data_IF_526705222636
#
_entry.id   IF_526705222636
#
_cell.length_a   1.000
_cell.length_b   1.000
_cell.length_c   1.000
_cell.angle_alpha   90.00
_cell.angle_beta   90.00
_cell.angle_gamma   90.00
#
_symmetry.space_group_name_H-M   'P 1'
#
loop_
_entity.id
_entity.type
_entity.pdbx_description
1 polymer ?
#
# COMPACT_ATOMS: atom_id res chain seq x y z
N UNK A 1 -6.64 26.23 41.36
CA UNK A 1 -7.21 25.43 40.89
C UNK A 1 -6.21 24.89 39.82
N UNK A 2 -6.04 23.63 39.68
CA UNK A 2 -4.71 23.23 38.76
C UNK A 2 -5.21 23.46 37.00
N UNK A 3 -6.65 23.81 36.62
CA UNK A 3 -5.98 23.92 35.11
C UNK A 3 -6.64 25.66 34.99
N UNK A 4 -6.34 26.10 33.56
CA UNK A 4 -6.95 28.09 33.50
C UNK A 4 -8.25 27.66 33.13
N UNK A 5 -8.82 28.93 33.96
CA UNK A 5 -10.21 29.15 33.69
C UNK A 5 -10.75 29.30 32.24
N UNK A 6 -9.89 30.17 31.61
CA UNK A 6 -9.92 30.97 30.58
C UNK A 6 -9.59 30.09 29.31
N UNK A 7 -8.95 29.19 29.75
CA UNK A 7 -8.15 27.83 28.50
C UNK A 7 -9.33 26.66 28.67
N UNK A 8 -10.46 26.34 27.91
CA UNK A 8 -11.02 24.94 28.15
C UNK A 8 -10.56 24.44 26.53
N UNK A 9 -9.65 23.07 26.32
CA UNK A 9 -9.50 22.72 25.14
C UNK A 9 -9.88 21.50 24.85
N UNK A 10 -10.89 20.66 26.16
CA UNK A 10 -11.46 19.42 25.81
C UNK A 10 -13.27 19.86 25.21
N UNK A 11 -13.71 20.75 26.04
CA UNK A 11 -14.87 21.11 25.74
C UNK A 11 -15.12 22.25 24.81
N UNK A 12 -14.70 23.33 23.97
CA UNK A 12 -14.93 23.96 23.62
C UNK A 12 -14.24 23.37 21.64
N UNK A 13 -15.59 23.45 21.18
CA UNK A 13 -15.20 22.97 19.70
C UNK A 13 -14.50 24.09 18.78
N UNK A 14 -14.96 25.21 19.20
CA UNK A 14 -14.17 26.42 17.91
C UNK A 14 -12.33 26.27 18.31
N UNK A 15 -12.46 25.99 19.66
CA UNK A 15 -10.79 26.12 20.02
C UNK A 15 -10.11 24.42 19.36
N UNK A 16 -10.88 23.66 19.52
CA UNK A 16 -10.20 22.35 18.73
C UNK A 16 -10.20 22.43 17.33
N UNK A 17 -11.35 23.07 16.75
CA UNK A 17 -11.28 23.12 15.31
C UNK A 17 -10.11 24.14 14.96
N UNK A 18 -9.98 25.47 15.57
CA UNK A 18 -8.37 26.10 15.47
C UNK A 18 -7.05 25.19 15.59
N UNK A 19 -7.51 24.46 16.31
CA UNK A 19 -5.88 23.31 16.26
C UNK A 19 -5.28 22.72 15.08
N UNK A 20 -7.01 21.68 14.93
CA UNK A 20 -7.20 20.66 13.22
C UNK A 20 -7.42 21.93 12.32
N UNK A 21 -7.38 22.78 12.46
CA UNK A 21 -6.98 23.85 11.10
C UNK A 21 -5.64 24.22 10.90
N UNK A 22 -5.25 24.62 11.83
CA UNK A 22 -3.10 24.65 12.42
C UNK A 22 -2.29 23.37 11.85
N UNK A 23 -3.05 22.29 12.72
CA UNK A 23 -2.39 20.92 11.98
C UNK A 23 -2.36 20.38 10.43
N UNK A 24 -3.54 20.51 9.84
CA UNK A 24 -4.06 20.78 8.65
C UNK A 24 -2.77 21.56 8.14
N UNK A 25 -2.85 22.87 7.86
CA UNK A 25 -2.17 24.03 7.36
C UNK A 25 -0.69 23.13 7.17
N UNK A 26 -0.35 22.64 9.02
CA UNK A 26 1.05 22.44 9.12
C UNK A 26 1.45 21.12 7.83
N UNK A 27 0.64 20.44 7.87
CA UNK A 27 1.09 19.04 7.22
C UNK A 27 1.04 19.82 5.72
N UNK A 28 -0.04 20.42 4.87
CA UNK A 28 0.41 21.28 3.93
C UNK A 28 1.66 21.60 3.45
N UNK A 29 2.33 22.75 4.44
CA UNK A 29 3.43 23.45 4.43
C UNK A 29 4.47 22.51 4.32
N UNK A 30 4.46 21.44 5.04
CA UNK A 30 5.79 20.44 5.53
C UNK A 30 5.32 18.70 5.47
N UNK A 31 4.30 18.28 4.79
CA UNK A 31 4.11 17.19 3.89
C UNK A 31 4.64 17.38 2.68
N UNK A 32 4.05 16.08 1.87
CA UNK A 32 4.15 15.97 0.62
C UNK A 32 2.73 15.01 -0.01
N UNK A 33 2.26 15.81 -1.27
CA UNK A 33 1.06 15.30 -1.93
C UNK A 33 1.36 13.89 -2.19
N UNK A 34 0.11 12.91 -1.59
CA UNK A 34 0.13 11.31 -1.97
C UNK A 34 -0.89 11.12 -2.37
N UNK A 35 -0.74 9.78 -2.92
CA UNK A 35 -2.00 8.71 -3.48
C UNK A 35 -2.33 8.23 -2.72
N UNK A 36 -3.56 8.46 -2.05
CA UNK A 36 -4.16 7.16 -1.23
C UNK A 36 -4.73 6.19 -2.27
N UNK A 37 -4.91 4.60 -2.04
CA UNK A 37 -6.25 3.70 -2.88
C UNK A 37 -6.66 2.81 -1.87
N UNK A 38 -8.03 3.58 -1.84
CA UNK A 38 -8.72 2.22 -1.23
C UNK A 38 -8.75 1.01 -1.69
N UNK A 39 -8.44 -0.01 -1.13
CA UNK A 39 -8.80 -1.29 -1.58
C UNK A 39 -10.11 -1.71 -1.35
N UNK A 40 -10.58 -2.10 -3.05
CA UNK A 40 -11.65 -2.46 -2.98
C UNK A 40 -11.72 -3.99 -3.16
N UNK A 41 -12.74 -4.75 -2.00
CA UNK A 41 -13.22 -6.06 -1.80
C UNK A 41 -14.09 -6.57 -3.71
N UNK A 42 -13.42 -7.20 -4.50
CA UNK A 42 -14.37 -7.71 -5.13
C UNK A 42 -15.74 -8.06 -4.95
N UNK A 43 -16.64 -7.79 -5.63
CA UNK A 43 -18.04 -7.91 -5.60
C UNK A 43 -18.57 -9.64 -4.99
N UNK A 44 -17.18 -10.30 -5.42
CA UNK A 44 -17.59 -12.30 -5.32
C UNK A 44 -16.71 -12.95 -4.35
N UNK A 45 -17.58 -12.33 -3.43
CA UNK A 45 -17.14 -13.07 -1.81
C UNK A 45 -17.53 -14.21 -2.37
N UNK A 46 -16.90 -15.30 -1.70
CA UNK A 46 -17.05 -16.55 -1.84
C UNK A 46 -18.15 -16.53 -0.46
N UNK A 47 -19.30 -16.47 -0.43
CA UNK A 47 -20.03 -16.63 0.94
C UNK A 47 -19.99 -18.38 1.07
N UNK A 48 -19.35 -19.14 0.72
CA UNK A 48 -19.61 -20.67 0.55
C UNK A 48 -18.00 -20.68 1.24
N UNK A 49 -16.95 -20.29 1.47
CA UNK A 49 -15.59 -20.32 2.03
C UNK A 49 -15.14 -19.27 3.19
N UNK A 50 -16.05 -18.37 2.59
CA UNK A 50 -15.87 -16.77 3.24
C UNK A 50 -14.42 -16.15 2.66
N UNK A 51 -13.88 -16.61 1.73
CA UNK A 51 -12.68 -16.42 1.05
C UNK A 51 -12.90 -15.34 -0.25
N UNK A 52 -12.14 -14.20 0.19
CA UNK A 52 -12.26 -13.13 -0.89
C UNK A 52 -10.76 -13.28 -1.57
N UNK A 53 -11.58 -13.45 -3.20
CA UNK A 53 -10.30 -14.43 -4.12
C UNK A 53 -9.31 -13.10 -4.36
N UNK A 54 -9.49 -11.69 -4.55
CA UNK A 54 -8.47 -10.87 -4.83
C UNK A 54 -8.64 -9.46 -4.52
N UNK A 55 -7.60 -8.94 -3.83
CA UNK A 55 -8.01 -7.27 -4.03
C UNK A 55 -7.85 -6.50 -5.20
N UNK A 56 -8.67 -5.51 -4.93
CA UNK A 56 -8.63 -4.35 -6.31
C UNK A 56 -8.56 -3.26 -5.95
N UNK A 57 -7.85 -2.35 -6.86
CA UNK A 57 -7.61 -1.16 -6.63
C UNK A 57 -7.48 -0.26 -7.63
N UNK A 58 -9.00 0.45 -7.94
CA UNK A 58 -9.21 0.62 -9.15
C UNK A 58 -9.19 2.68 -9.06
N UNK A 59 -9.57 2.80 -8.02
CA UNK A 59 -9.86 4.44 -7.52
C UNK A 59 -8.47 4.84 -6.48
N UNK A 60 -8.02 6.28 -6.70
CA UNK A 60 -6.75 7.18 -6.40
C UNK A 60 -7.12 8.55 -6.05
N UNK A 61 -6.77 8.76 -5.01
CA UNK A 61 -7.25 9.90 -4.25
C UNK A 61 -5.93 10.40 -3.80
N UNK A 62 -5.84 11.90 -4.19
CA UNK A 62 -4.56 12.85 -3.70
C UNK A 62 -5.28 13.16 -2.30
N UNK A 63 -3.97 13.11 -1.15
CA UNK A 63 -3.85 13.63 0.12
C UNK A 63 -2.70 13.86 0.39
N UNK A 64 -2.40 15.06 1.19
CA UNK A 64 -1.39 15.54 1.75
C UNK A 64 -1.25 14.44 3.07
N UNK A 65 -0.14 14.28 3.29
CA UNK A 65 0.50 13.44 4.42
C UNK A 65 2.00 13.94 4.94
N UNK A 66 2.53 13.91 6.06
CA UNK A 66 3.34 13.75 6.52
C UNK A 66 4.40 12.87 7.13
N UNK A 67 5.22 12.63 6.56
CA UNK A 67 6.38 11.66 6.82
C UNK A 67 6.92 11.70 8.06
N UNK A 68 6.51 10.90 9.23
CA UNK A 68 7.44 10.92 10.60
C UNK A 68 8.29 10.11 10.77
N UNK A 69 8.69 9.38 10.07
CA UNK A 69 9.83 8.18 10.10
C UNK A 69 9.79 7.32 8.81
N UNK A 70 11.14 7.17 8.49
CA UNK A 70 11.26 6.22 7.31
C UNK A 70 12.58 5.56 7.97
N UNK A 71 11.99 4.26 8.38
CA UNK A 71 12.83 3.12 9.09
C UNK A 71 13.27 2.20 7.92
N UNK A 72 14.27 2.40 7.21
CA UNK A 72 14.71 1.39 6.22
C UNK A 72 15.97 2.35 5.20
N UNK A 73 16.54 3.69 5.94
CA UNK A 73 17.28 4.20 4.91
C UNK A 73 18.70 5.09 5.65
N UNK A 74 18.40 5.04 7.22
CA UNK A 74 19.38 4.42 8.43
C UNK A 74 20.10 2.67 8.48
N UNK A 75 20.90 2.93 7.39
CA UNK A 75 21.48 1.18 7.68
C UNK A 75 21.35 0.90 8.93
N UNK A 76 21.18 -0.68 8.92
CA UNK A 76 21.06 -1.55 10.58
C UNK A 76 19.84 -1.66 11.26
N UNK A 77 18.89 -2.31 10.71
CA UNK A 77 17.66 -3.14 10.99
C UNK A 77 17.86 -4.27 10.60
N UNK A 78 18.58 -5.40 10.99
CA UNK A 78 18.67 -6.75 10.77
C UNK A 78 17.96 -7.24 11.91
N UNK A 79 16.21 -7.54 11.12
CA UNK A 79 15.50 -8.23 11.87
C UNK A 79 15.18 -9.82 11.39
N UNK A 80 16.10 -9.87 12.45
CA UNK A 80 16.41 -11.98 11.94
C UNK A 80 14.87 -12.64 12.24
N UNK A 81 13.82 -12.88 10.96
CA UNK A 81 12.86 -13.76 10.86
C UNK A 81 13.46 -15.02 10.87
N UNK A 82 12.68 -16.35 11.69
CA UNK A 82 13.00 -17.49 11.92
C UNK A 82 13.33 -18.27 10.63
N UNK A 83 13.31 -17.85 9.40
CA UNK A 83 13.26 -17.87 8.31
C UNK A 83 13.72 -17.49 6.97
N UNK A 84 14.95 -16.74 7.34
CA UNK A 84 16.16 -15.72 6.97
C UNK A 84 15.72 -14.41 7.49
N UNK A 85 16.41 -13.69 6.84
CA UNK A 85 16.81 -11.96 6.67
C UNK A 85 16.06 -11.32 5.71
N UNK A 86 15.19 -11.12 5.87
CA UNK A 86 13.80 -10.04 5.54
C UNK A 86 13.84 -8.98 5.54
N UNK A 87 14.35 -7.82 5.28
CA UNK A 87 14.43 -6.26 5.56
C UNK A 87 13.68 -5.75 4.52
N UNK A 88 12.61 -5.29 5.10
CA UNK A 88 11.48 -4.45 4.59
C UNK A 88 11.51 -3.00 4.68
N UNK A 89 11.20 -2.62 4.10
CA UNK A 89 11.11 -0.55 3.81
C UNK A 89 9.84 -0.18 4.98
N UNK A 90 9.71 0.44 6.17
CA UNK A 90 8.80 1.11 6.61
C UNK A 90 8.44 2.26 6.59
N UNK A 91 7.52 3.00 6.67
CA UNK A 91 7.34 4.36 6.74
C UNK A 91 5.99 4.73 7.57
N UNK A 92 6.38 5.48 8.16
CA UNK A 92 5.40 5.98 9.44
C UNK A 92 4.96 7.52 8.36
N UNK A 93 3.52 7.27 7.95
CA UNK A 93 2.92 8.88 7.55
C UNK A 93 1.78 9.25 8.40
N UNK A 94 1.73 10.42 8.64
CA UNK A 94 0.51 11.24 9.57
C UNK A 94 0.16 11.40 8.59
N UNK A 95 -1.37 11.52 8.91
CA UNK A 95 -2.19 12.58 8.24
C UNK A 95 -3.11 13.19 9.51
N UNK A 96 -4.08 14.43 8.90
CA UNK A 96 -4.62 15.21 9.52
C UNK A 96 -6.31 13.92 9.28
N UNK A 97 -7.20 13.70 10.47
CA UNK A 97 -8.22 13.49 10.74
C UNK A 97 -9.32 13.83 9.53
N UNK A 98 -9.66 15.24 10.18
CA UNK A 98 -10.73 16.02 9.66
C UNK A 98 -10.50 16.29 8.24
N UNK A 99 -9.15 16.30 7.30
CA UNK A 99 -9.14 16.11 5.98
C UNK A 99 -9.66 15.27 5.84
N UNK A 100 -8.97 13.97 6.07
CA UNK A 100 -9.58 12.39 5.80
C UNK A 100 -11.13 12.76 5.78
N UNK A 101 -12.40 13.27 6.16
CA UNK A 101 -13.44 13.01 6.44
C UNK A 101 -13.88 14.27 5.59
N UNK A 102 -13.10 15.22 4.96
CA UNK A 102 -13.61 16.50 3.96
C UNK A 102 -13.35 15.37 2.89
N UNK A 103 -12.08 14.54 2.36
CA UNK A 103 -12.08 13.36 0.82
C UNK A 103 -13.18 12.91 1.13
N UNK A 104 -13.92 12.42 1.96
CA UNK A 104 -14.78 11.25 2.08
C UNK A 104 -16.00 11.81 1.44
N UNK A 105 -16.18 13.21 2.31
CA UNK A 105 -17.47 13.96 1.61
C UNK A 105 -17.62 14.41 0.61
N UNK A 106 -16.22 15.09 -0.13
CA UNK A 106 -16.19 15.88 -1.31
C UNK A 106 -16.04 14.34 -2.81
N UNK A 107 -15.41 13.41 -2.89
CA UNK A 107 -15.29 12.33 -3.76
C UNK A 107 -16.13 11.30 -3.47
N UNK A 108 -17.54 11.45 -2.66
CA UNK A 108 -18.44 10.59 -2.21
C UNK A 108 -18.08 8.70 -2.22
N UNK A 109 -16.75 8.84 -1.49
CA UNK A 109 -16.24 7.85 -1.46
C UNK A 109 -16.96 6.44 -1.22
N UNK A 110 -17.14 5.88 -2.27
CA UNK A 110 -18.26 3.98 -2.02
C UNK A 110 -17.28 3.81 -1.30
N UNK A 111 -17.68 3.53 0.30
CA UNK A 111 -17.24 2.59 1.16
C UNK A 111 -17.33 0.86 0.49
N UNK A 112 -16.21 0.37 0.70
CA UNK A 112 -16.77 -0.80 0.27
C UNK A 112 -17.65 -1.75 0.41
N UNK A 113 -18.81 -1.37 0.11
CA UNK A 113 -19.85 -2.01 0.64
C UNK A 113 -21.24 -0.58 1.50
N UNK A 114 -22.20 -0.97 1.69
CA UNK A 114 -23.20 -0.02 2.22
C UNK A 114 -22.76 1.04 3.56
N UNK A 115 -21.62 1.26 3.81
CA UNK A 115 -21.15 2.34 4.59
C UNK A 115 -20.11 3.42 4.11
N UNK A 116 -20.17 3.87 4.73
CA UNK A 116 -18.59 5.75 4.54
C UNK A 116 -17.53 5.12 4.93
N UNK A 117 -16.44 5.33 4.17
CA UNK A 117 -14.86 5.11 5.34
C UNK A 117 -15.33 6.36 6.71
N UNK A 118 -15.11 5.65 7.52
CA UNK A 118 -14.71 6.41 8.69
C UNK A 118 -13.10 6.70 9.32
N UNK A 119 -12.19 5.88 8.59
CA UNK A 119 -10.61 5.97 8.65
C UNK A 119 -10.27 4.96 7.18
N UNK A 120 -8.73 5.56 7.09
CA UNK A 120 -8.00 4.96 6.01
C UNK A 120 -8.52 3.05 6.74
N UNK A 121 -8.07 2.12 5.48
CA UNK A 121 -8.29 0.73 6.21
C UNK A 121 -6.99 0.09 6.04
N UNK A 122 -6.75 -0.94 6.81
CA UNK A 122 -5.43 -1.56 6.61
C UNK A 122 -5.34 -2.59 5.44
N UNK A 123 -4.60 -2.60 4.48
CA UNK A 123 -4.51 -3.29 3.28
C UNK A 123 -4.43 -2.32 2.30
N UNK A 124 -4.35 -1.02 2.59
CA UNK A 124 -5.20 0.03 1.65
C UNK A 124 -3.55 0.57 0.88
N UNK A 125 -3.30 1.14 -0.01
CA UNK A 125 -2.34 1.73 -0.38
C UNK A 125 -2.09 3.15 -0.51
N UNK A 126 -1.00 3.53 -0.68
CA UNK A 126 -0.58 4.59 -0.42
C UNK A 126 0.68 4.79 -1.71
N UNK A 127 0.65 5.74 -2.88
CA UNK A 127 1.87 5.82 -3.77
C UNK A 127 2.60 7.04 -2.96
N UNK A 128 3.57 7.63 -3.26
CA UNK A 128 4.68 8.39 -2.81
C UNK A 128 5.16 8.29 -4.66
N UNK A 129 4.53 9.87 -5.17
CA UNK A 129 4.95 10.30 -6.24
C UNK A 129 6.72 10.61 -6.61
N UNK A 130 7.17 10.79 -5.00
CA UNK A 130 8.58 11.29 -5.19
C UNK A 130 9.99 10.43 -5.36
N UNK A 131 9.50 8.70 -4.78
CA UNK A 131 10.43 7.66 -4.42
C UNK A 131 9.70 7.02 -6.07
N UNK A 132 8.09 7.01 -5.96
CA UNK A 132 7.88 6.14 -7.03
C UNK A 132 7.35 4.82 -6.77
N UNK A 133 7.43 4.85 -5.14
CA UNK A 133 6.80 3.74 -4.37
C UNK A 133 5.50 3.76 -3.87
N UNK A 134 5.24 2.32 -3.21
CA UNK A 134 3.48 1.54 -2.89
C UNK A 134 4.45 1.31 -1.66
N UNK A 135 3.10 1.70 -0.91
CA UNK A 135 3.48 1.29 0.44
C UNK A 135 1.78 1.17 0.63
N UNK A 136 1.82 -0.26 1.61
CA UNK A 136 1.06 -0.72 2.04
C UNK A 136 0.34 -0.46 3.47
N UNK A 137 -1.03 0.09 3.97
CA UNK A 137 -1.27 0.28 5.19
C UNK A 137 -0.99 -1.29 6.22
N UNK A 138 -0.31 -1.26 6.97
CA UNK A 138 -0.21 -2.23 7.97
C UNK A 138 -1.12 -2.10 9.21
N UNK A 139 -0.83 -0.69 10.01
CA UNK A 139 -1.70 -0.47 10.65
C UNK A 139 -2.25 0.98 10.88
N UNK A 140 -3.06 0.70 11.28
CA UNK A 140 -3.77 2.73 11.26
C UNK A 140 -3.80 2.83 12.83
N UNK A 141 -2.86 3.58 13.62
CA UNK A 141 -2.81 4.05 15.02
C UNK A 141 -4.10 5.43 15.14
N UNK A 142 -5.32 4.90 15.61
CA UNK A 142 -6.53 5.79 16.02
C UNK A 142 -6.53 5.73 17.24
N UNK A 143 -5.32 5.47 18.32
CA UNK A 143 -5.42 5.31 19.65
C UNK A 143 -4.32 6.33 20.23
N UNK A 144 -4.46 7.40 20.78
CA UNK A 144 -3.30 8.37 21.17
C UNK A 144 -3.89 8.55 22.96
N UNK A 145 -2.83 7.68 23.84
CA UNK A 145 -2.18 7.87 25.30
C UNK A 145 -2.95 9.46 25.62
N UNK A 146 -3.10 10.56 24.73
CA UNK A 146 -2.49 12.06 25.33
C UNK A 146 -3.92 12.63 24.46
N UNK A 147 -4.93 12.79 24.30
CA UNK A 147 -5.73 13.76 24.21
C UNK A 147 -5.67 14.95 24.15
N UNK A 148 -4.35 15.80 23.59
CA UNK A 148 -4.36 17.15 24.13
C UNK A 148 -5.64 18.11 24.26
N UNK A 149 -6.17 18.40 23.29
CA UNK A 149 -7.61 18.82 22.98
C UNK A 149 -8.87 18.01 23.09
N UNK A 150 -8.88 16.87 23.64
CA UNK A 150 -10.18 15.99 23.91
C UNK A 150 -10.45 14.76 22.74
N UNK A 151 -9.58 15.36 21.70
CA UNK A 151 -10.35 14.40 20.51
C UNK A 151 -8.74 14.13 19.88
N UNK A 152 -8.67 12.95 18.43
CA UNK A 152 -7.24 12.32 17.89
C UNK A 152 -7.61 13.29 16.32
N UNK A 153 -6.08 14.76 16.69
CA UNK A 153 -6.24 15.28 15.60
C UNK A 153 -5.76 14.67 14.06
N UNK A 154 -5.30 13.60 14.24
CA UNK A 154 -3.79 12.43 13.33
C UNK A 154 -4.19 11.51 13.53
N UNK A 155 -4.51 10.67 11.68
CA UNK A 155 -3.98 9.25 11.90
C UNK A 155 -2.59 8.71 11.67
N UNK A 156 -1.82 8.00 12.70
CA UNK A 156 -0.45 7.68 12.04
C UNK A 156 -0.66 6.07 11.26
N UNK A 157 -0.40 6.70 9.90
CA UNK A 157 -0.53 5.13 9.37
C UNK A 157 1.07 4.42 8.99
N UNK A 158 1.09 3.14 9.98
CA UNK A 158 2.25 2.65 9.71
C UNK A 158 2.23 1.78 8.49
N UNK A 159 3.11 2.32 7.68
CA UNK A 159 3.16 1.10 5.75
C UNK A 159 4.27 0.71 5.71
N UNK A 160 3.94 -0.52 4.76
CA UNK A 160 5.15 -1.28 4.66
C UNK A 160 5.31 -1.17 3.03
N UNK A 161 6.63 -1.76 2.49
CA UNK A 161 6.73 -1.28 0.91
C UNK A 161 5.55 -2.45 0.08
N UNK A 162 4.69 -2.40 -0.57
CA UNK A 162 3.75 -3.28 -1.32
C UNK A 162 4.69 -4.02 -2.34
N UNK A 163 4.24 -5.44 -1.65
CA UNK A 163 4.66 -6.49 -2.60
C UNK A 163 3.39 -7.01 -3.44
N UNK A 164 3.91 -7.46 -4.78
CA UNK A 164 2.58 -7.73 -5.51
C UNK A 164 2.53 -9.04 -5.76
N UNK A 165 0.89 -9.50 -5.29
CA UNK A 165 0.51 -10.71 -5.07
C UNK A 165 -0.61 -10.85 -5.95
N UNK A 166 -0.48 -10.74 -7.16
CA UNK A 166 -1.37 -10.96 -8.19
C UNK A 166 -2.37 -10.16 -8.28
N UNK A 167 -2.97 -9.16 -7.53
CA UNK A 167 -3.97 -7.87 -7.27
C UNK A 167 -3.90 -7.20 -8.56
N UNK A 168 -5.09 -6.71 -8.60
CA UNK A 168 -6.01 -5.98 -10.02
C UNK A 168 -5.64 -4.36 -9.48
N UNK A 169 -4.41 -3.53 -9.60
CA UNK A 169 -4.47 -2.27 -9.73
C UNK A 169 -5.08 -1.41 -10.90
N UNK A 170 -5.74 -0.98 -11.56
CA UNK A 170 -5.94 0.10 -12.50
C UNK A 170 -6.54 1.14 -11.73
N UNK A 171 -5.73 1.88 -11.91
CA UNK A 171 -6.08 3.86 -10.82
C UNK A 171 -6.17 4.31 -12.00
N UNK A 172 -5.80 4.47 -13.48
CA UNK A 172 -6.04 5.28 -14.17
C UNK A 172 -5.00 6.60 -14.42
N UNK A 173 -3.88 6.54 -13.30
CA UNK A 173 -2.72 6.58 -13.38
C UNK A 173 -1.58 6.29 -13.93
N UNK A 174 -1.11 6.96 -14.93
CA UNK A 174 0.09 6.22 -15.48
C UNK A 174 1.38 5.87 -14.76
N UNK A 175 1.66 7.14 -13.98
CA UNK A 175 2.76 6.53 -13.01
C UNK A 175 2.95 5.65 -12.26
N UNK A 176 1.72 5.17 -11.53
CA UNK A 176 0.74 3.98 -10.58
C UNK A 176 0.40 2.67 -11.07
N UNK A 177 0.52 3.09 -12.46
CA UNK A 177 -0.06 1.46 -13.04
C UNK A 177 1.15 0.87 -13.73
N UNK A 178 2.01 1.68 -14.48
CA UNK A 178 3.73 1.35 -15.11
C UNK A 178 4.37 0.96 -13.80
N UNK A 179 4.38 1.26 -12.66
CA UNK A 179 4.89 1.14 -11.50
C UNK A 179 4.56 -0.44 -11.14
N UNK A 180 3.33 -0.61 -10.69
CA UNK A 180 2.44 -2.43 -11.06
C UNK A 180 2.62 -3.17 -12.08
N UNK A 181 3.51 -2.35 -13.04
CA UNK A 181 3.37 -3.59 -14.40
C UNK A 181 5.23 -3.62 -14.31
N UNK A 182 5.96 -3.31 -13.80
CA UNK A 182 7.49 -3.21 -13.18
C UNK A 182 7.69 -4.50 -12.44
N UNK A 183 6.62 -4.42 -11.27
CA UNK A 183 6.58 -5.39 -10.16
C UNK A 183 6.06 -6.52 -10.89
N UNK A 184 5.06 -6.86 -11.50
CA UNK A 184 4.41 -8.08 -12.19
C UNK A 184 5.42 -8.89 -13.04
N UNK A 185 7.15 -7.99 -13.61
CA UNK A 185 7.61 -8.53 -14.69
C UNK A 185 8.82 -8.52 -13.28
N UNK A 186 9.23 -8.43 -12.49
CA UNK A 186 10.08 -9.06 -11.39
C UNK A 186 9.65 -10.44 -10.70
N UNK A 187 8.61 -10.39 -10.61
CA UNK A 187 8.31 -11.53 -9.94
C UNK A 187 7.86 -12.80 -11.13
N UNK A 188 7.35 -12.83 -12.08
CA UNK A 188 8.20 -13.53 -13.02
C UNK A 188 9.06 -13.77 -13.70
N UNK A 189 9.86 -14.56 -13.42
CA UNK A 189 11.35 -14.88 -13.74
C UNK A 189 11.27 -14.01 -14.95
N UNK A 190 12.73 -13.82 -15.23
CA UNK A 190 12.82 -12.85 -16.80
C UNK A 190 12.66 -13.87 -17.46
N UNK A 191 11.67 -13.45 -18.61
CA UNK A 191 11.89 -13.46 -19.57
C UNK A 191 12.76 -13.94 -20.65
N UNK A 192 13.71 -14.30 -20.15
CA UNK A 192 15.09 -14.75 -20.80
C UNK A 192 14.29 -16.27 -21.21
N UNK A 193 14.82 -16.42 -22.45
CA UNK A 193 14.45 -17.71 -22.92
C UNK A 193 13.42 -18.43 -22.17
N UNK A 194 12.05 -18.33 -22.99
CA UNK A 194 11.51 -19.82 -23.21
C UNK A 194 12.36 -21.08 -23.54
N UNK A 195 12.28 -21.68 -22.27
CA UNK A 195 13.37 -22.84 -22.53
C UNK A 195 12.31 -23.47 -23.52
N UNK A 196 12.02 -23.06 -24.57
CA UNK A 196 12.04 -23.78 -25.77
C UNK A 196 11.92 -24.89 -25.88
N UNK A 197 11.16 -25.93 -25.46
CA UNK A 197 11.78 -27.15 -25.41
C UNK A 197 11.90 -27.76 -26.71
N UNK A 198 11.39 -26.94 -27.45
CA UNK A 198 11.53 -27.62 -29.03
C UNK A 198 13.08 -26.65 -29.57
N UNK A 199 13.57 -25.67 -28.75
CA UNK A 199 15.13 -25.06 -29.38
C UNK A 199 16.05 -26.36 -28.18
N UNK A 200 15.72 -26.69 -27.25
CA UNK A 200 16.84 -27.27 -26.58
C UNK A 200 16.35 -28.77 -27.25
N UNK A 201 15.72 -29.44 -28.23
CA UNK A 201 15.38 -30.20 -28.85
C UNK A 201 15.91 -30.42 -30.15
N UNK A 202 16.35 -29.09 -30.71
CA UNK A 202 16.43 -28.60 -32.39
C UNK A 202 18.16 -28.28 -32.24
N UNK A 203 18.61 -28.10 -30.51
CA UNK A 203 20.31 -28.32 -31.19
C UNK A 203 20.64 -29.54 -30.31
N UNK A 204 19.71 -30.16 -29.45
CA UNK A 204 20.28 -31.66 -29.37
C UNK A 204 19.74 -32.47 -30.54
N UNK A 205 19.34 -32.63 -31.44
CA UNK A 205 19.47 -33.19 -32.58
C UNK A 205 20.51 -32.98 -32.98
N UNK A 206 21.11 -31.57 -33.49
CA UNK A 206 22.11 -31.55 -33.90
C UNK A 206 23.49 -32.37 -33.67
N UNK A 207 23.16 -32.47 -31.90
CA UNK A 207 24.58 -32.89 -31.57
C UNK A 207 24.48 -34.65 -31.28
N UNK A 208 22.77 -35.13 -31.23
CA UNK A 208 22.82 -36.26 -31.01
C UNK A 208 22.33 -37.00 -32.92
N UNK A 209 22.89 -37.15 -33.28
CA UNK A 209 22.79 -38.37 -34.85
C UNK A 209 21.60 -39.65 -34.39
N UNK A 210 20.66 -39.36 -34.39
CA UNK A 210 19.59 -40.51 -33.95
C UNK A 210 19.02 -41.43 -35.79
N UNK A 211 20.29 -40.83 -36.77
CA UNK A 211 20.33 -41.96 -38.18
C UNK A 211 20.66 -43.37 -37.89
N UNK A 212 21.68 -43.45 -36.71
CA UNK A 212 22.01 -44.80 -36.93
C UNK A 212 21.01 -45.82 -36.61
N UNK A 213 21.06 -47.23 -36.97
CA UNK A 213 19.94 -48.31 -36.78
C UNK A 213 20.19 -48.90 -35.25
N UNK A 214 19.48 -48.82 -35.10
CA UNK A 214 19.17 -49.09 -33.47
C UNK A 214 19.47 -50.50 -33.17
N UNK A 215 20.97 -50.72 -32.40
CA UNK A 215 21.44 -52.03 -32.36
C UNK A 215 20.55 -53.08 -31.86
N UNK A 216 19.10 -52.57 -31.16
CA UNK A 216 18.16 -53.51 -30.48
C UNK A 216 17.47 -54.10 -31.61
N UNK A 217 17.09 -53.83 -32.74
CA UNK A 217 16.03 -53.92 -33.82
C UNK A 217 14.86 -53.00 -33.60
N UNK A 218 14.41 -53.24 -35.30
CA UNK A 218 13.20 -52.55 -35.38
C UNK A 218 11.87 -53.19 -34.96
N UNK A 219 11.51 -52.40 -33.67
CA UNK A 219 9.56 -52.57 -33.65
C UNK A 219 8.75 -51.88 -34.53
#
# INVERSE_FOLDING_TARGET
MPTNFYINNIENSSEQNLIHDLLIESIKFYGIDMYWLPRTTSLFVDQVLGEDTLSSYTQAYSIEMYIKNVEGFEGEGEFLSKFGLDIRDQATFTMATRRFDQLEAEEAIPGGGTAPFVRPREGDLVYLPLSKDLFQIQFVEHESMFYAVGTLPIYDLRCELFVYNNEIVATGIADIDDRIAAYKHTSTMPEGTTVDNKKIQDQANTILDHSDPSPFGSF
#
